data_IF_665721026511
#
_entry.id   IF_665721026511
#
_cell.length_a   1.000
_cell.length_b   1.000
_cell.length_c   1.000
_cell.angle_alpha   90.00
_cell.angle_beta   90.00
_cell.angle_gamma   90.00
#
_symmetry.space_group_name_H-M   'P 1'
#
loop_
_entity.id
_entity.type
_entity.pdbx_description
1 polymer ?
#
# COMPACT_ATOMS: atom_id res chain seq x y z
N UNK A 1 7.51 -25.07 8.71
CA UNK A 1 6.10 -24.74 8.49
C UNK A 1 5.43 -23.48 8.98
N UNK A 2 6.26 -22.68 10.48
CA UNK A 2 5.58 -21.45 10.70
C UNK A 2 5.68 -20.06 9.14
N UNK A 3 6.60 -20.10 8.67
CA UNK A 3 6.99 -19.11 7.65
C UNK A 3 5.90 -19.23 6.57
N UNK A 4 5.49 -20.84 5.99
CA UNK A 4 4.84 -20.98 5.05
C UNK A 4 3.62 -20.61 5.47
N UNK A 5 2.98 -20.63 6.85
CA UNK A 5 1.62 -20.18 7.08
C UNK A 5 1.70 -18.78 6.81
N UNK A 6 2.65 -18.13 7.46
CA UNK A 6 3.08 -16.93 6.88
C UNK A 6 2.97 -16.02 5.50
N UNK A 7 3.55 -17.09 4.72
CA UNK A 7 2.72 -16.17 3.14
C UNK A 7 1.51 -16.81 2.89
N UNK A 8 1.36 -17.74 3.33
CA UNK A 8 -0.53 -18.15 2.89
C UNK A 8 -1.28 -17.13 3.75
N UNK A 9 -1.51 -16.46 4.72
CA UNK A 9 -1.41 -15.70 5.49
C UNK A 9 -1.07 -14.28 4.92
N UNK A 10 -0.27 -13.66 4.15
CA UNK A 10 -0.08 -12.80 3.48
C UNK A 10 -1.04 -12.74 2.25
N UNK A 11 -0.88 -14.28 1.30
CA UNK A 11 -1.55 -14.36 0.30
C UNK A 11 -3.02 -13.76 0.67
N UNK A 12 -3.87 -14.82 1.61
CA UNK A 12 -4.73 -14.65 1.93
C UNK A 12 -5.33 -12.87 2.07
N UNK A 13 -4.37 -12.48 3.06
CA UNK A 13 -4.85 -10.93 3.11
C UNK A 13 -4.95 -10.23 2.27
N UNK A 14 -3.71 -10.37 0.93
CA UNK A 14 -3.47 -9.43 -0.20
C UNK A 14 -5.17 -10.50 -1.53
N UNK A 15 -4.95 -11.22 -1.47
CA UNK A 15 -6.12 -11.75 -2.32
C UNK A 15 -7.81 -10.95 -1.69
N UNK A 16 -7.83 -10.64 -0.19
CA UNK A 16 -9.29 -10.83 0.21
C UNK A 16 -9.05 -9.26 0.09
N UNK A 17 -8.26 -8.70 0.09
CA UNK A 17 -8.26 -6.68 0.13
C UNK A 17 -8.44 -6.51 -1.28
N UNK A 18 -7.47 -7.36 -2.23
CA UNK A 18 -7.65 -7.27 -4.10
C UNK A 18 -8.83 -7.14 -4.50
N UNK A 19 -9.33 -8.38 -3.55
CA UNK A 19 -10.90 -8.84 -4.30
C UNK A 19 -11.89 -7.75 -3.83
N UNK A 20 -12.27 -7.31 -2.52
CA UNK A 20 -12.68 -6.39 -1.86
C UNK A 20 -12.65 -4.80 -2.27
N UNK A 21 -11.04 -4.49 -2.80
CA UNK A 21 -10.86 -3.38 -3.91
C UNK A 21 -11.38 -3.10 -5.28
N UNK A 22 -11.81 -4.20 -6.18
CA UNK A 22 -11.63 -4.56 -6.81
C UNK A 22 -13.42 -4.20 -7.65
N UNK A 23 -13.11 -3.35 -8.74
CA UNK A 23 -14.15 -2.59 -9.47
C UNK A 23 -15.81 -3.39 -9.38
N UNK A 24 -15.33 -4.74 -10.01
CA UNK A 24 -16.51 -5.54 -10.28
C UNK A 24 -17.35 -6.10 -8.84
N UNK A 25 -16.72 -6.53 -7.65
CA UNK A 25 -17.13 -6.49 -6.71
C UNK A 25 -17.87 -5.19 -6.05
N UNK A 26 -17.29 -3.84 -6.01
CA UNK A 26 -17.81 -2.75 -5.51
C UNK A 26 -19.36 -2.56 -6.27
N UNK A 27 -19.03 -3.01 -7.42
CA UNK A 27 -20.62 -2.32 -8.56
C UNK A 27 -21.65 -3.74 -7.91
N UNK A 28 -21.35 -4.74 -8.06
CA UNK A 28 -22.52 -5.98 -7.57
C UNK A 28 -23.09 -5.20 -6.13
N UNK A 29 -21.79 -5.35 -5.44
CA UNK A 29 -22.27 -4.93 -3.84
C UNK A 29 -23.38 -3.19 -3.87
N UNK A 30 -23.02 -2.40 -4.57
CA UNK A 30 -24.09 -0.95 -5.11
C UNK A 30 -25.08 -1.21 -5.18
N UNK A 31 -25.11 -1.92 -6.20
CA UNK A 31 -26.39 -2.61 -6.61
C UNK A 31 -27.48 -3.39 -5.76
N UNK A 32 -26.52 -4.30 -4.60
CA UNK A 32 -27.77 -4.95 -4.01
C UNK A 32 -27.24 -4.13 -2.74
N UNK A 33 -26.65 -3.49 -1.88
CA UNK A 33 -26.85 -3.04 -0.60
C UNK A 33 -27.84 -1.36 -0.70
N UNK A 34 -27.69 -0.93 -2.02
CA UNK A 34 -28.34 0.26 -2.12
C UNK A 34 -27.95 1.58 -1.11
N UNK A 35 -28.86 2.22 -0.51
CA UNK A 35 -27.96 2.93 0.76
C UNK A 35 -26.90 2.30 1.61
N UNK A 36 -27.08 1.28 1.65
CA UNK A 36 -26.09 1.18 2.89
C UNK A 36 -24.43 0.76 2.22
N UNK A 37 -24.46 0.88 0.91
CA UNK A 37 -23.14 1.09 0.16
C UNK A 37 -22.36 2.15 0.80
N UNK A 38 -22.95 2.99 1.27
CA UNK A 38 -22.20 4.29 1.94
C UNK A 38 -21.41 3.97 3.17
N UNK A 39 -21.70 3.06 3.49
CA UNK A 39 -20.67 2.35 4.89
C UNK A 39 -19.60 0.96 4.43
N UNK A 40 -19.56 0.63 2.76
CA UNK A 40 -18.89 -0.25 2.68
C UNK A 40 -17.69 0.12 2.58
N UNK A 41 -16.98 1.25 2.37
CA UNK A 41 -15.60 1.60 2.49
C UNK A 41 -15.27 1.76 4.07
N UNK A 42 -16.10 1.89 5.11
CA UNK A 42 -15.63 1.97 6.02
C UNK A 42 -15.47 0.24 6.98
N UNK A 43 -16.72 -0.63 6.21
CA UNK A 43 -16.73 -1.95 6.52
C UNK A 43 -15.35 -2.75 6.21
N UNK A 44 -15.04 -2.29 5.17
CA UNK A 44 -13.94 -2.18 4.31
C UNK A 44 -12.23 -2.77 4.95
N UNK A 45 -11.95 -0.89 5.14
CA UNK A 45 -11.03 -0.29 5.72
C UNK A 45 -10.66 -1.02 7.21
N UNK A 46 -11.67 -1.61 8.06
CA UNK A 46 -11.90 -2.29 9.57
C UNK A 46 -11.87 -3.51 9.09
N UNK A 47 -12.37 -4.55 8.40
CA UNK A 47 -11.80 -5.81 8.15
C UNK A 47 -10.43 -5.78 7.57
N UNK A 48 -10.09 -5.24 6.69
CA UNK A 48 -8.55 -4.96 5.79
C UNK A 48 -8.03 -4.88 7.49
N UNK A 49 -8.07 -4.25 8.24
CA UNK A 49 -6.87 -3.65 9.07
C UNK A 49 -7.29 -4.91 10.50
N UNK A 50 -8.34 -5.41 10.27
CA UNK A 50 -8.72 -6.83 11.44
C UNK A 50 -7.73 -7.93 10.92
N UNK A 51 -8.01 -8.31 9.50
CA UNK A 51 -6.76 -9.57 8.83
C UNK A 51 -5.78 -8.93 9.07
N UNK A 52 -5.17 -7.65 9.15
CA UNK A 52 -3.44 -7.05 8.97
C UNK A 52 -3.30 -7.40 10.34
N UNK A 53 -4.61 -7.26 11.51
CA UNK A 53 -3.56 -7.35 13.12
C UNK A 53 -3.39 -8.67 13.41
N UNK A 54 -4.92 -9.47 13.09
CA UNK A 54 -3.87 -10.92 12.82
C UNK A 54 -3.34 -11.59 12.67
N UNK A 55 -2.36 -11.08 11.15
CA UNK A 55 -0.90 -11.16 10.51
C UNK A 55 -0.01 -10.90 11.36
N UNK A 56 -0.54 -9.42 12.32
CA UNK A 56 1.09 -9.01 12.85
C UNK A 56 0.80 -10.25 14.62
N UNK A 57 -0.38 -10.63 14.71
CA UNK A 57 -0.67 -11.54 16.29
C UNK A 57 0.12 -13.04 16.02
N UNK A 58 -0.05 -12.90 14.47
CA UNK A 58 0.35 -14.49 14.27
C UNK A 58 1.68 -14.40 13.75
N UNK A 59 2.34 -13.22 13.50
CA UNK A 59 3.93 -12.80 13.74
C UNK A 59 4.98 -12.99 14.40
N UNK A 60 4.07 -12.45 15.51
CA UNK A 60 4.35 -12.50 17.39
C UNK A 60 4.44 -13.94 18.06
N UNK A 61 3.93 -14.79 17.39
CA UNK A 61 4.16 -15.99 17.36
C UNK A 61 5.19 -17.14 16.63
N UNK A 62 6.39 -16.37 15.88
CA UNK A 62 7.33 -17.01 15.49
C UNK A 62 8.29 -16.46 16.04
N UNK A 63 8.96 -16.91 16.62
CA UNK A 63 10.35 -16.95 17.11
C UNK A 63 11.35 -16.08 16.10
N UNK A 64 11.92 -15.34 16.56
CA UNK A 64 12.84 -14.33 15.82
C UNK A 64 13.93 -15.29 15.19
N UNK A 65 14.25 -15.43 13.89
CA UNK A 65 15.30 -16.42 13.46
C UNK A 65 15.79 -15.43 12.27
N UNK A 66 17.50 -15.24 12.78
CA UNK A 66 18.30 -14.11 12.10
C UNK A 66 18.80 -14.77 10.95
N UNK A 67 18.78 -14.09 9.68
CA UNK A 67 19.72 -14.07 8.71
C UNK A 67 21.08 -13.56 8.68
N UNK A 68 20.81 -12.59 9.45
CA UNK A 68 22.17 -12.13 9.66
C UNK A 68 21.71 -10.90 11.23
N UNK A 69 23.30 -10.51 12.00
CA UNK A 69 22.78 -10.28 13.66
C UNK A 69 23.14 -8.60 12.69
N UNK A 70 22.03 -7.64 13.08
CA UNK A 70 21.80 -6.14 12.50
C UNK A 70 22.82 -5.43 13.69
N UNK A 71 24.17 -5.37 13.08
CA UNK A 71 24.88 -4.26 14.23
C UNK A 71 26.10 -3.14 13.05
N UNK A 72 25.74 -2.60 13.46
CA UNK A 72 26.56 -0.97 12.72
C UNK A 72 25.74 -0.21 11.46
N UNK A 73 26.40 -0.54 10.39
CA UNK A 73 25.72 -0.06 9.37
C UNK A 73 24.54 -0.15 9.00
N UNK A 74 24.08 -1.74 8.72
CA UNK A 74 22.64 -1.96 7.90
C UNK A 74 21.73 -1.50 8.87
N UNK A 75 21.69 -1.60 10.44
CA UNK A 75 20.53 -0.95 11.11
C UNK A 75 20.67 0.26 11.45
N UNK A 76 21.50 1.31 11.33
CA UNK A 76 21.94 2.65 10.84
C UNK A 76 20.85 2.86 9.17
N UNK A 77 21.55 2.65 7.96
CA UNK A 77 20.95 2.27 7.22
C UNK A 77 19.44 2.03 6.95
N UNK A 78 18.74 1.02 7.90
CA UNK A 78 17.45 0.57 8.05
C UNK A 78 16.51 1.82 8.91
N UNK A 79 16.78 2.46 9.87
CA UNK A 79 16.48 3.11 10.27
C UNK A 79 16.14 4.69 9.37
N UNK A 80 16.94 4.66 8.90
CA UNK A 80 17.12 6.00 7.49
C UNK A 80 15.82 5.84 6.59
N UNK A 81 15.72 3.95 6.10
CA UNK A 81 15.16 4.15 4.82
C UNK A 81 13.77 4.16 5.61
N UNK A 82 13.23 4.16 6.94
CA UNK A 82 12.20 3.29 7.54
C UNK A 82 11.46 5.31 8.11
N UNK A 83 12.37 5.84 8.47
CA UNK A 83 12.27 7.29 8.97
C UNK A 83 12.04 8.05 7.19
N UNK A 84 12.97 7.44 6.39
CA UNK A 84 12.16 8.57 5.29
C UNK A 84 11.30 7.88 4.33
N UNK A 85 10.99 6.60 4.45
CA UNK A 85 9.84 6.04 3.92
C UNK A 85 8.13 6.65 4.83
N UNK A 86 8.70 7.11 5.88
CA UNK A 86 7.28 7.29 6.80
C UNK A 86 7.62 8.84 6.43
N UNK A 87 8.44 9.51 6.10
CA UNK A 87 8.06 11.12 5.65
C UNK A 87 7.80 11.02 4.49
N UNK A 88 7.79 10.11 3.35
CA UNK A 88 7.06 10.21 2.27
C UNK A 88 5.67 9.68 2.60
N UNK A 89 5.57 8.63 3.09
CA UNK A 89 3.92 8.61 3.54
C UNK A 89 3.08 9.76 4.04
N UNK A 90 3.37 10.33 4.97
CA UNK A 90 2.84 11.51 5.87
C UNK A 90 2.58 12.43 4.94
N UNK A 91 3.58 12.56 3.98
CA UNK A 91 3.59 13.72 3.45
C UNK A 91 2.46 13.84 2.26
N UNK A 92 2.75 12.14 1.68
CA UNK A 92 1.90 12.22 0.96
C UNK A 92 -0.11 12.00 1.46
N UNK A 93 -0.35 11.16 2.24
CA UNK A 93 -1.25 11.22 3.24
C UNK A 93 -1.95 12.98 3.23
N UNK A 94 -1.52 13.69 3.32
CA UNK A 94 -1.79 15.17 3.49
C UNK A 94 -2.57 15.76 2.01
N UNK A 95 -2.22 14.69 1.09
CA UNK A 95 -2.83 15.26 0.25
C UNK A 95 -4.98 14.87 -0.04
N UNK A 96 -4.79 13.58 0.76
CA UNK A 96 -5.99 12.97 1.02
C UNK A 96 -6.94 13.49 2.34
N UNK A 97 -7.95 13.54 2.12
CA UNK A 97 -9.04 13.29 3.31
C UNK A 97 -8.95 12.26 4.14
N UNK A 98 -8.20 12.13 5.49
CA UNK A 98 -7.95 10.99 5.74
C UNK A 98 -10.09 10.33 6.41
N UNK A 99 -11.21 11.01 6.75
CA UNK A 99 -12.27 10.64 6.72
C UNK A 99 -12.62 10.14 5.59
N UNK A 100 -12.26 10.47 4.39
CA UNK A 100 -13.29 10.12 3.27
C UNK A 100 -11.87 8.67 2.94
N UNK A 101 -10.61 8.66 3.03
CA UNK A 101 -9.61 7.77 2.76
C UNK A 101 -10.20 6.12 3.78
N UNK A 102 -10.66 6.28 4.72
CA UNK A 102 -11.06 5.43 6.14
C UNK A 102 -12.94 4.98 5.36
N UNK A 103 -13.23 5.95 4.61
CA UNK A 103 -15.05 5.33 5.14
C UNK A 103 -15.86 6.25 5.78
N UNK A 104 -15.47 6.77 6.67
CA UNK A 104 -15.96 7.96 7.55
C UNK A 104 -17.33 8.65 6.85
N UNK A 105 -16.43 9.08 6.21
CA UNK A 105 -17.40 9.95 5.16
C UNK A 105 -17.47 9.23 3.82
N UNK A 106 -19.03 9.22 2.73
CA UNK A 106 -18.73 8.95 1.78
C UNK A 106 -17.80 9.60 0.75
N UNK A 107 -17.87 8.47 -0.59
CA UNK A 107 -16.90 9.62 -2.09
C UNK A 107 -18.04 10.17 -2.09
N UNK A 108 -17.85 10.82 -2.80
CA UNK A 108 -19.06 12.29 -3.62
C UNK A 108 -19.21 12.79 -4.82
N UNK A 109 -18.03 11.32 -5.67
CA UNK A 109 -17.33 11.84 -6.77
C UNK A 109 -16.85 12.83 -7.19
N UNK A 110 -16.85 13.44 -6.85
CA UNK A 110 -16.01 15.16 -6.70
C UNK A 110 -14.91 15.14 -6.56
N UNK A 111 -14.32 13.78 -6.40
CA UNK A 111 -12.92 13.44 -5.90
C UNK A 111 -11.96 14.21 -7.10
N UNK A 112 -11.13 15.37 -7.04
CA UNK A 112 -10.05 15.74 -7.82
C UNK A 112 -8.80 14.50 -8.00
N UNK A 113 -7.87 14.26 -9.49
CA UNK A 113 -6.96 13.89 -9.65
C UNK A 113 -5.84 14.47 -8.79
N UNK A 114 -5.24 13.59 -7.84
CA UNK A 114 -3.94 14.49 -7.26
C UNK A 114 -2.62 14.13 -7.66
N UNK A 115 -2.15 15.61 -8.71
CA UNK A 115 -1.04 15.20 -8.99
C UNK A 115 -0.15 16.39 -8.70
N UNK A 116 0.07 16.75 -7.42
CA UNK A 116 1.15 17.54 -6.51
C UNK A 116 1.80 17.01 -5.19
N UNK A 117 2.85 17.49 -4.95
CA UNK A 117 3.89 17.21 -4.49
C UNK A 117 4.44 16.15 -4.53
N UNK A 118 4.20 14.96 -3.26
CA UNK A 118 5.12 13.25 -4.37
C UNK A 118 4.30 12.72 -5.23
N UNK A 119 3.26 13.21 -5.34
CA UNK A 119 2.00 12.54 -6.17
C UNK A 119 2.84 13.32 -8.17
N UNK A 120 3.52 14.60 -7.72
CA UNK A 120 4.06 15.02 -9.43
C UNK A 120 5.47 14.35 -9.85
N UNK A 121 6.21 13.30 -8.67
CA UNK A 121 7.15 12.51 -8.95
C UNK A 121 7.28 11.30 -9.21
N UNK A 122 5.67 10.47 -8.81
CA UNK A 122 5.50 9.58 -8.45
C UNK A 122 4.30 8.89 -8.27
N UNK A 123 3.69 8.07 -9.21
CA UNK A 123 2.39 8.03 -8.88
C UNK A 123 1.83 7.03 -7.68
N UNK A 124 2.53 6.47 -6.61
CA UNK A 124 2.08 5.58 -5.93
C UNK A 124 3.42 5.68 -4.92
N UNK A 125 3.45 6.91 -4.08
CA UNK A 125 4.27 7.52 -3.02
C UNK A 125 3.86 6.36 -1.91
N UNK A 126 2.68 6.26 -1.82
CA UNK A 126 2.35 5.48 -0.52
C UNK A 126 3.00 4.54 -0.64
N UNK A 127 3.22 3.77 -1.43
CA UNK A 127 3.85 2.10 -1.72
C UNK A 127 5.08 1.91 -2.15
N UNK A 128 5.99 3.30 -2.03
CA UNK A 128 7.16 3.83 -2.39
C UNK A 128 7.55 3.86 -0.98
N UNK A 129 7.01 4.53 -0.11
CA UNK A 129 7.22 4.77 1.32
C UNK A 129 6.89 3.63 1.79
N UNK A 130 6.09 2.30 1.72
CA UNK A 130 5.97 0.71 2.48
C UNK A 130 7.02 0.18 2.06
N UNK A 131 7.60 0.53 0.58
CA UNK A 131 8.53 -0.43 0.36
C UNK A 131 10.11 0.13 1.04
N UNK A 132 10.02 1.39 1.31
CA UNK A 132 11.49 1.69 2.31
C UNK A 132 11.20 0.98 3.57
N UNK A 133 9.91 1.61 4.37
CA UNK A 133 9.77 0.92 5.45
C UNK A 133 9.52 -0.71 5.56
N UNK A 134 9.37 -0.99 5.05
CA UNK A 134 9.31 -2.78 5.14
C UNK A 134 10.82 -2.96 4.69
N UNK A 135 12.16 -2.71 4.01
CA UNK A 135 13.12 -2.59 4.06
C UNK A 135 14.03 -2.73 4.95
N UNK A 136 13.70 -1.26 5.41
CA UNK A 136 14.40 -0.89 6.45
C UNK A 136 14.16 -1.78 7.82
N UNK A 137 12.81 -2.54 7.59
CA UNK A 137 12.53 -2.96 9.15
C UNK A 137 13.36 -4.67 8.78
N UNK A 138 13.59 -5.03 7.94
CA UNK A 138 14.11 -5.87 7.65
C UNK A 138 15.73 -6.07 7.80
N UNK A 139 16.30 -4.46 7.47
CA UNK A 139 17.77 -4.07 7.52
C UNK A 139 17.75 -4.34 9.50
N UNK A 140 16.94 -3.41 10.04
CA UNK A 140 16.94 -3.50 11.34
C UNK A 140 16.68 -4.43 12.24
N UNK A 141 15.93 -5.53 12.08
CA UNK A 141 15.76 -6.48 12.57
C UNK A 141 16.30 -8.07 12.27
N UNK A 142 17.38 -8.04 10.77
CA UNK A 142 18.03 -9.07 10.51
C UNK A 142 17.10 -10.17 9.97
N UNK A 143 15.91 -10.65 10.66
CA UNK A 143 15.08 -11.56 10.52
C UNK A 143 14.88 -12.19 9.63
N UNK A 144 14.02 -13.34 9.58
CA UNK A 144 13.92 -14.31 8.16
C UNK A 144 12.09 -13.92 8.19
N UNK A 145 11.84 -13.87 9.38
CA UNK A 145 9.83 -13.20 9.43
C UNK A 145 10.32 -11.91 8.65
N UNK A 146 11.10 -10.67 8.93
CA UNK A 146 10.95 -9.49 8.15
C UNK A 146 11.55 -9.40 6.67
N UNK A 147 12.13 -10.46 6.53
CA UNK A 147 12.54 -10.94 5.12
C UNK A 147 10.78 -11.97 3.84
N UNK A 148 10.13 -12.47 4.75
CA UNK A 148 9.17 -12.80 4.17
C UNK A 148 8.13 -11.66 3.89
N UNK A 149 8.05 -10.68 5.13
CA UNK A 149 7.04 -9.35 4.99
C UNK A 149 7.69 -8.87 3.94
N UNK A 150 8.73 -8.72 3.57
CA UNK A 150 8.89 -8.05 2.42
C UNK A 150 9.58 -8.10 0.90
N UNK A 151 9.46 -10.17 1.17
CA UNK A 151 8.89 -10.16 -0.44
C UNK A 151 7.83 -10.34 -0.75
N UNK A 152 6.58 -10.72 0.17
CA UNK A 152 5.26 -10.66 0.35
C UNK A 152 4.92 -9.28 -0.59
N UNK A 153 5.79 -8.39 0.29
CA UNK A 153 5.18 -7.07 -0.15
C UNK A 153 5.73 -6.92 -1.51
N UNK A 154 6.99 -6.77 -2.05
CA UNK A 154 7.54 -6.79 -3.56
C UNK A 154 6.61 -7.48 -4.38
N UNK A 155 5.90 -8.96 -4.34
CA UNK A 155 5.37 -9.94 -5.14
C UNK A 155 3.92 -8.94 -5.48
N UNK A 156 3.55 -8.63 -4.36
CA UNK A 156 1.79 -8.07 -4.56
C UNK A 156 1.84 -6.99 -5.00
N UNK A 157 3.26 -6.08 -4.91
CA UNK A 157 3.03 -4.54 -5.04
C UNK A 157 2.06 -4.07 -6.85
N UNK A 158 3.02 -5.05 -7.83
CA UNK A 158 2.67 -4.54 -8.81
C UNK A 158 1.22 -4.90 -8.96
N UNK A 159 0.86 -6.03 -8.77
CA UNK A 159 -0.64 -6.70 -8.40
C UNK A 159 -1.87 -5.42 -8.17
N UNK A 160 -1.30 -4.97 -7.02
CA UNK A 160 -2.31 -3.84 -6.27
C UNK A 160 -2.05 -2.83 -6.88
N UNK A 161 -1.02 -2.26 -7.82
CA UNK A 161 -0.39 -1.10 -8.83
C UNK A 161 -1.83 -1.49 -10.33
N UNK A 162 -1.48 -2.33 -10.33
CA UNK A 162 -2.15 -2.65 -11.58
C UNK A 162 -3.92 -2.68 -11.27
N UNK A 163 -4.02 -3.49 -10.21
CA UNK A 163 -5.79 -2.60 -10.21
C UNK A 163 -6.28 -1.38 -9.83
N UNK A 164 -5.79 -0.86 -9.26
CA UNK A 164 -5.76 0.53 -8.18
C UNK A 164 -5.62 1.17 -9.65
N UNK A 165 -4.50 1.13 -10.61
CA UNK A 165 -4.34 1.72 -11.66
C UNK A 165 -5.82 2.34 -12.53
N UNK A 166 -6.23 0.92 -12.91
CA UNK A 166 -7.23 0.37 -13.56
C UNK A 166 -8.51 1.36 -12.87
N UNK A 167 -8.74 1.17 -11.71
CA UNK A 167 -9.70 2.35 -11.31
C UNK A 167 -9.70 3.41 -11.37
N UNK A 168 -8.56 3.92 -11.43
CA UNK A 168 -8.40 5.71 -11.66
C UNK A 168 -8.20 5.95 -13.11
N UNK A 169 -7.79 4.81 -14.19
CA UNK A 169 -8.35 4.73 -15.00
C UNK A 169 -9.87 5.09 -15.59
N UNK A 170 -10.88 4.41 -14.64
CA UNK A 170 -11.99 4.15 -14.78
C UNK A 170 -12.60 5.26 -14.05
N UNK A 171 -12.24 6.04 -13.58
CA UNK A 171 -12.95 7.35 -12.19
C UNK A 171 -12.33 8.65 -12.74
N UNK A 172 -11.02 8.91 -14.06
CA UNK A 172 -10.84 10.22 -14.13
C UNK A 172 -10.16 10.21 -15.37
N UNK A 173 -10.60 9.00 -16.73
CA UNK A 173 -10.13 8.82 -18.15
C UNK A 173 -9.03 9.23 -18.59
N UNK A 174 -9.32 10.51 -19.41
CA UNK A 174 -7.93 10.70 -19.63
C UNK A 174 -6.87 11.79 -18.99
N UNK A 175 -7.48 12.05 -18.42
CA UNK A 175 -6.85 13.11 -17.26
C UNK A 175 -5.66 11.82 -16.64
N UNK A 176 -5.76 10.88 -16.05
CA UNK A 176 -5.09 10.12 -15.51
C UNK A 176 -4.62 9.15 -16.93
N UNK A 177 -4.58 8.88 -17.75
CA UNK A 177 -3.59 8.50 -18.67
C UNK A 177 -2.81 9.46 -18.99
N UNK A 178 -2.83 10.38 -19.50
CA UNK A 178 -1.97 11.85 -19.54
C UNK A 178 -0.91 11.58 -18.66
N UNK A 179 -1.43 12.12 -17.19
CA UNK A 179 -0.33 11.33 -16.01
C UNK A 179 0.22 10.44 -16.00
N UNK A 180 -0.05 9.33 -15.61
CA UNK A 180 0.23 7.78 -16.28
C UNK A 180 1.80 8.00 -17.31
N UNK A 181 1.60 8.58 -18.42
CA UNK A 181 3.09 9.00 -19.41
C UNK A 181 3.70 9.50 -19.04
N UNK A 182 3.61 10.27 -18.17
CA UNK A 182 4.35 11.71 -17.69
C UNK A 182 5.67 11.15 -16.33
N UNK A 183 4.26 10.60 -15.46
CA UNK A 183 5.30 10.31 -14.50
C UNK A 183 5.11 8.72 -13.86
N UNK A 184 6.19 8.18 -13.06
CA UNK A 184 6.64 6.72 -13.24
C UNK A 184 5.94 6.05 -12.04
N UNK A 185 5.52 5.22 -12.02
CA UNK A 185 5.08 4.30 -11.06
C UNK A 185 5.77 4.54 -9.36
N UNK A 186 6.42 3.96 -9.16
CA UNK A 186 7.14 3.91 -7.88
C UNK A 186 8.94 4.32 -8.05
N UNK A 187 9.47 4.47 -8.77
CA UNK A 187 11.22 5.13 -8.52
C UNK A 187 11.20 6.79 -9.85
N UNK A 188 11.30 7.50 -9.33
CA UNK A 188 11.63 8.88 -10.56
C UNK A 188 12.28 8.44 -11.64
N UNK A 189 11.68 8.92 -12.43
CA UNK A 189 12.70 8.83 -13.61
C UNK A 189 13.86 9.83 -12.88
N UNK A 190 15.32 9.49 -13.51
CA UNK A 190 16.54 10.13 -12.92
C UNK A 190 16.93 11.11 -14.31
N UNK A 191 15.65 11.09 -15.02
CA UNK A 191 15.52 12.42 -16.46
C UNK A 191 14.77 13.85 -15.56
N UNK A 192 15.58 14.52 -15.19
CA UNK A 192 14.99 16.12 -15.10
C UNK A 192 14.63 16.26 -16.79
N UNK A 193 12.82 16.56 -17.15
CA UNK A 193 12.85 17.49 -17.61
C UNK A 193 12.76 19.21 -17.09
N UNK A 194 14.42 19.84 -17.45
CA UNK A 194 13.85 21.27 -17.23
C UNK A 194 13.19 21.74 -18.12
N UNK A 195 11.68 22.90 -17.52
CA UNK A 195 11.37 23.33 -18.18
C UNK A 195 11.94 25.05 -17.24
#
# INVERSE_FOLDING_TARGET
MNYLYLILLWALFYALHSILAAGKLKRILKEKLGNAYKWYRLFYSLFSLFLFILLVLFTLKIPPSQVFYPNGLPEYFGYMLAAFGTIIMVQSSKAWSMSKFIGLKPENGTDHLIVSGWYKRIRHPLYAGLILIFLGYFLVSGTYTALVHFGCLIIYLPIGIYFEEKNLIAQFGEDYRNYRKFVPAIFPKLKSHSK
#
